data_IF_768044030592
#
_entry.id   IF_768044030592
#
_cell.length_a   1.000
_cell.length_b   1.000
_cell.length_c   1.000
_cell.angle_alpha   90.00
_cell.angle_beta   90.00
_cell.angle_gamma   90.00
#
_symmetry.space_group_name_H-M   'P 1'
#
loop_
_entity.id
_entity.type
_entity.pdbx_description
1 polymer ?
#
# COMPACT_ATOMS: atom_id res chain seq x y z
N UNK A 1 -1.16 33.08 2.97
CA UNK A 1 -0.56 32.46 1.98
C UNK A 1 -0.97 31.33 1.42
N UNK A 2 -1.87 31.80 0.23
CA UNK A 2 -3.16 31.51 -0.49
C UNK A 2 -2.14 30.19 -1.36
N UNK A 3 -2.58 28.79 -0.99
CA UNK A 3 -2.29 28.32 -2.16
C UNK A 3 -3.28 27.72 -3.01
N UNK A 4 -2.42 27.62 -4.25
CA UNK A 4 -3.29 27.49 -5.77
C UNK A 4 -3.63 26.60 -5.89
N UNK A 5 -4.91 26.25 -5.99
CA UNK A 5 -6.13 24.70 -6.22
C UNK A 5 -5.83 24.59 -7.49
N UNK A 6 -4.95 23.57 -8.13
CA UNK A 6 -5.32 23.32 -10.14
C UNK A 6 -6.00 22.11 -9.97
N UNK A 7 -6.74 22.75 -10.79
CA UNK A 7 -8.28 22.40 -11.34
C UNK A 7 -7.72 21.06 -12.64
N UNK A 8 -7.80 19.99 -12.50
CA UNK A 8 -7.40 19.24 -13.67
C UNK A 8 -8.82 18.91 -14.75
N UNK A 9 -9.41 19.43 -15.58
CA UNK A 9 -10.74 19.30 -16.15
C UNK A 9 -9.71 18.37 -17.08
N UNK A 10 -11.01 16.92 -17.45
CA UNK A 10 -10.37 15.39 -17.90
C UNK A 10 -11.77 15.93 -18.78
N UNK A 11 -11.68 15.89 -20.55
CA UNK A 11 -12.56 16.15 -21.44
C UNK A 11 -12.84 14.59 -21.88
N UNK A 12 -14.40 13.88 -21.34
CA UNK A 12 -14.76 13.39 -22.17
C UNK A 12 -15.07 13.01 -23.65
N UNK A 13 -14.80 12.40 -24.59
CA UNK A 13 -14.62 12.10 -26.16
C UNK A 13 -15.62 10.53 -26.14
N UNK A 14 -17.37 11.30 -26.31
CA UNK A 14 -17.97 10.20 -26.70
C UNK A 14 -18.70 10.19 -28.03
N UNK A 15 -18.47 8.92 -28.94
CA UNK A 15 -18.67 8.93 -30.43
C UNK A 15 -18.81 7.59 -31.07
N UNK A 16 -19.89 7.03 -30.85
CA UNK A 16 -20.24 5.56 -31.54
C UNK A 16 -21.63 5.29 -31.31
N UNK A 17 -22.56 5.52 -32.03
CA UNK A 17 -23.94 4.97 -32.29
C UNK A 17 -23.75 3.86 -33.71
N UNK A 18 -24.29 2.96 -32.72
CA UNK A 18 -24.59 1.84 -33.80
C UNK A 18 -25.84 1.14 -33.40
N UNK A 19 -26.88 1.12 -34.79
CA UNK A 19 -28.09 0.68 -34.40
C UNK A 19 -29.00 -0.62 -34.51
N UNK A 20 -29.59 -1.16 -33.31
CA UNK A 20 -30.70 -1.84 -34.07
C UNK A 20 -30.81 -3.84 -34.82
N UNK A 21 -30.67 -4.38 -33.51
CA UNK A 21 -32.01 -5.41 -34.07
C UNK A 21 -32.68 -6.06 -32.70
N UNK A 22 -34.03 -6.16 -33.02
CA UNK A 22 -34.52 -6.92 -31.66
C UNK A 22 -34.47 -8.20 -31.90
N UNK A 23 -34.02 -8.76 -30.72
CA UNK A 23 -34.41 -10.49 -30.79
C UNK A 23 -34.49 -10.69 -29.55
N UNK A 24 -35.57 -11.43 -29.20
CA UNK A 24 -36.39 -11.86 -27.92
C UNK A 24 -35.34 -12.90 -26.91
N UNK A 25 -34.98 -12.07 -25.56
CA UNK A 25 -33.68 -12.69 -24.93
C UNK A 25 -34.45 -13.67 -24.10
N UNK A 26 -34.11 -14.98 -23.97
CA UNK A 26 -34.16 -15.47 -22.82
C UNK A 26 -33.15 -14.95 -21.62
N UNK A 27 -33.80 -14.52 -20.58
CA UNK A 27 -33.07 -13.99 -19.15
C UNK A 27 -31.39 -14.83 -19.35
N UNK A 28 -30.66 -13.93 -19.33
CA UNK A 28 -29.17 -14.21 -18.68
C UNK A 28 -29.17 -14.52 -17.34
N UNK A 29 -28.92 -15.69 -16.73
CA UNK A 29 -28.66 -16.46 -15.28
C UNK A 29 -27.47 -15.70 -15.13
N UNK A 30 -27.22 -15.45 -14.33
CA UNK A 30 -26.09 -14.69 -13.75
C UNK A 30 -25.45 -16.17 -12.99
N UNK A 31 -24.61 -17.03 -13.97
CA UNK A 31 -23.91 -17.52 -13.58
C UNK A 31 -22.41 -16.87 -12.82
N UNK A 32 -22.36 -17.03 -11.78
CA UNK A 32 -21.51 -16.83 -11.31
C UNK A 32 -20.07 -17.45 -11.01
N UNK A 33 -19.64 -17.52 -12.58
CA UNK A 33 -18.57 -18.32 -13.08
C UNK A 33 -17.09 -17.97 -11.70
N UNK A 34 -17.14 -18.62 -11.21
CA UNK A 34 -15.93 -19.07 -10.19
C UNK A 34 -14.86 -18.94 -11.51
N UNK A 35 -14.20 -17.69 -11.82
CA UNK A 35 -13.19 -17.17 -12.47
C UNK A 35 -11.71 -18.02 -12.04
N UNK A 36 -11.87 -19.20 -11.72
CA UNK A 36 -10.32 -20.30 -11.58
C UNK A 36 -10.46 -20.73 -13.00
N UNK A 37 -9.01 -19.64 -13.17
CA UNK A 37 -8.28 -19.54 -14.48
C UNK A 37 -8.46 -18.87 -15.40
N UNK A 38 -8.87 -18.11 -15.41
CA UNK A 38 -8.95 -16.91 -16.44
C UNK A 38 -7.54 -15.95 -15.95
N UNK A 39 -6.89 -15.78 -16.74
CA UNK A 39 -5.74 -14.66 -17.16
C UNK A 39 -6.19 -13.17 -16.67
N UNK A 40 -5.25 -12.67 -15.57
CA UNK A 40 -5.42 -11.21 -14.86
C UNK A 40 -6.11 -10.19 -15.75
N UNK A 41 -6.95 -9.58 -15.56
CA UNK A 41 -6.62 -7.80 -16.41
C UNK A 41 -5.67 -6.80 -16.08
N UNK A 42 -5.74 -6.39 -17.38
CA UNK A 42 -4.77 -5.21 -17.28
C UNK A 42 -4.99 -4.29 -15.78
N UNK A 43 -6.11 -4.15 -15.28
CA UNK A 43 -6.91 -3.68 -14.31
C UNK A 43 -6.17 -3.85 -13.18
N UNK A 44 -6.34 -5.22 -12.81
CA UNK A 44 -5.83 -6.12 -11.58
C UNK A 44 -4.48 -6.02 -12.16
N UNK A 45 -3.36 -6.25 -13.39
CA UNK A 45 -1.99 -5.74 -13.35
C UNK A 45 -1.62 -4.69 -12.50
N UNK A 46 -2.04 -3.53 -13.33
CA UNK A 46 -1.58 -2.08 -12.82
C UNK A 46 -2.24 -1.96 -11.43
N UNK A 47 -3.40 -2.40 -10.45
CA UNK A 47 -3.40 -2.31 -9.37
C UNK A 47 -2.50 -3.35 -8.52
N UNK A 48 -1.88 -4.43 -8.91
CA UNK A 48 -0.82 -5.47 -8.29
C UNK A 48 0.48 -4.64 -8.72
N UNK A 49 0.74 -3.71 -9.48
CA UNK A 49 2.17 -2.98 -9.70
C UNK A 49 2.23 -1.86 -8.73
N UNK A 50 1.04 -1.63 -8.88
CA UNK A 50 0.89 0.10 -7.49
C UNK A 50 0.81 -0.45 -5.87
N UNK A 51 0.35 -1.72 -6.15
CA UNK A 51 0.73 -2.30 -4.46
C UNK A 51 2.31 -2.09 -3.81
N UNK A 52 2.86 -2.95 -5.04
CA UNK A 52 4.40 -3.66 -4.97
C UNK A 52 4.89 -2.56 -4.92
N UNK A 53 4.63 -1.27 -5.59
CA UNK A 53 5.46 -0.12 -5.98
C UNK A 53 5.53 0.41 -4.65
N UNK A 54 4.39 0.91 -4.06
CA UNK A 54 4.22 1.49 -2.86
C UNK A 54 4.84 0.64 -1.99
N UNK A 55 4.58 -0.52 -1.91
CA UNK A 55 5.10 -1.20 -0.71
C UNK A 55 6.79 -1.49 -0.74
N UNK A 56 7.68 -0.88 -1.80
CA UNK A 56 9.39 -0.79 -2.07
C UNK A 56 8.85 0.41 -1.81
N UNK A 57 8.73 1.84 -1.72
CA UNK A 57 8.95 3.32 -1.44
C UNK A 57 8.43 2.76 0.39
N UNK A 58 7.48 2.24 1.16
CA UNK A 58 6.90 2.42 2.12
C UNK A 58 8.44 1.93 2.57
N UNK A 59 8.96 0.56 2.32
CA UNK A 59 9.93 -0.02 3.14
C UNK A 59 11.55 1.39 2.96
N UNK A 60 11.81 1.73 1.69
CA UNK A 60 12.74 2.40 1.50
C UNK A 60 12.80 3.76 2.57
N UNK A 61 11.18 4.24 2.61
CA UNK A 61 11.17 5.68 3.73
C UNK A 61 11.37 5.03 5.21
N UNK A 62 11.17 4.02 5.67
CA UNK A 62 11.15 3.38 6.78
C UNK A 62 12.60 3.25 7.47
N UNK A 63 13.42 2.44 6.54
CA UNK A 63 14.36 2.17 6.81
C UNK A 63 15.38 3.46 6.24
N UNK A 64 15.31 4.66 5.52
CA UNK A 64 15.46 6.14 6.16
C UNK A 64 15.20 7.10 7.78
N UNK A 65 14.29 6.70 8.22
CA UNK A 65 13.58 7.21 9.27
C UNK A 65 14.93 6.21 10.33
N UNK A 66 14.93 5.14 10.10
CA UNK A 66 15.80 3.79 11.11
C UNK A 66 17.24 4.70 10.87
N UNK A 67 17.69 5.04 9.69
CA UNK A 67 18.71 5.21 9.59
C UNK A 67 19.22 7.04 10.62
N UNK A 68 18.47 7.86 10.10
CA UNK A 68 17.96 9.00 10.84
C UNK A 68 18.20 8.78 12.10
N UNK A 69 17.40 7.84 13.06
CA UNK A 69 17.39 7.51 14.64
C UNK A 69 19.07 7.34 15.08
N UNK A 70 19.82 6.60 14.30
CA UNK A 70 21.00 5.97 14.47
C UNK A 70 22.07 7.22 14.66
N UNK A 71 21.67 7.79 13.24
CA UNK A 71 22.79 9.11 12.84
C UNK A 71 22.89 10.33 14.12
N UNK A 72 21.99 10.11 14.68
CA UNK A 72 22.12 10.87 16.13
C UNK A 72 22.32 12.42 16.44
N UNK A 73 22.95 12.77 16.79
CA UNK A 73 22.61 14.45 16.81
C UNK A 73 21.59 15.98 17.21
N UNK A 74 22.41 17.02 17.21
CA UNK A 74 21.23 18.29 18.10
C UNK A 74 19.49 18.23 17.13
N UNK A 75 20.25 17.71 15.74
CA UNK A 75 18.84 18.10 14.83
C UNK A 75 17.94 17.00 14.48
N UNK A 76 18.22 15.99 15.23
CA UNK A 76 17.60 14.42 14.51
C UNK A 76 16.24 14.69 15.18
N UNK A 77 15.34 15.79 16.15
CA UNK A 77 14.25 15.49 16.37
C UNK A 77 13.21 16.22 14.68
N UNK A 78 13.83 17.25 14.71
CA UNK A 78 13.63 17.61 13.18
C UNK A 78 13.33 16.64 11.83
N UNK A 79 14.33 15.86 11.52
CA UNK A 79 15.00 15.14 10.56
C UNK A 79 13.79 13.86 10.66
N UNK A 80 13.58 13.30 12.11
CA UNK A 80 12.83 12.86 12.18
C UNK A 80 11.38 13.10 12.10
N UNK A 81 11.06 14.15 11.97
CA UNK A 81 9.74 14.71 11.80
C UNK A 81 9.18 14.53 10.34
N UNK A 82 10.27 15.24 9.82
CA UNK A 82 10.28 15.44 8.24
C UNK A 82 10.56 14.29 7.56
N UNK A 83 11.23 13.44 7.67
CA UNK A 83 11.07 11.66 7.57
C UNK A 83 9.57 10.80 7.79
N UNK A 84 9.13 11.18 9.27
CA UNK A 84 7.80 10.65 9.53
C UNK A 84 6.60 11.27 8.77
N UNK A 85 6.75 12.09 8.07
CA UNK A 85 5.55 12.27 6.95
C UNK A 85 5.66 12.02 5.93
N UNK A 86 6.80 11.76 5.41
CA UNK A 86 6.86 10.94 4.45
C UNK A 86 6.55 9.21 3.90
N UNK A 87 6.92 8.64 5.58
CA UNK A 87 6.68 7.47 6.02
C UNK A 87 5.10 7.54 5.97
N UNK A 88 4.83 8.15 6.57
CA UNK A 88 2.58 8.09 6.47
C UNK A 88 1.98 8.71 5.05
N UNK A 89 3.11 9.13 4.70
CA UNK A 89 2.37 9.55 3.37
C UNK A 89 2.61 8.17 1.94
N UNK A 90 3.67 7.48 2.62
CA UNK A 90 4.16 5.87 1.76
C UNK A 90 3.04 4.84 2.52
N UNK A 91 2.87 5.19 3.82
CA UNK A 91 1.79 3.72 4.09
C UNK A 91 0.55 4.45 4.16
N UNK A 92 -0.09 5.38 3.81
CA UNK A 92 -1.78 5.68 3.30
C UNK A 92 -1.80 5.28 1.81
N UNK A 93 -0.44 5.66 1.43
CA UNK A 93 -0.79 5.49 -0.42
C UNK A 93 -0.47 3.41 -0.52
N UNK A 94 0.29 2.95 0.76
CA UNK A 94 -0.05 1.58 0.28
C UNK A 94 -1.19 1.06 0.77
N UNK A 95 -1.96 1.26 1.84
CA UNK A 95 -3.06 1.02 2.68
C UNK A 95 -4.57 1.31 1.53
N UNK A 96 -4.30 2.60 0.73
CA UNK A 96 -5.60 3.11 -0.45
C UNK A 96 -5.28 2.45 -1.50
N UNK A 97 -4.16 1.50 -1.97
CA UNK A 97 -3.50 1.04 -3.11
C UNK A 97 -4.17 -0.44 -2.58
N UNK A 98 -4.01 -1.16 -1.60
CA UNK A 98 -4.77 -2.33 -1.09
C UNK A 98 -5.77 -2.28 -0.71
N UNK A 99 -6.72 -0.98 -0.75
CA UNK A 99 -8.34 -1.30 0.02
C UNK A 99 -9.01 -0.77 -1.63
N UNK A 100 -8.40 -0.17 -2.90
CA UNK A 100 -9.06 -0.36 -3.38
C UNK A 100 -8.50 -1.54 -4.63
N UNK A 101 -9.88 -2.33 -4.52
CA UNK A 101 -9.44 -3.26 -5.23
C UNK A 101 -10.15 -3.45 -6.49
N UNK A 102 -9.32 -4.00 -7.90
CA UNK A 102 -9.99 -3.84 -8.66
C UNK A 102 -11.79 -4.53 -9.03
N UNK A 103 -12.56 -4.10 -9.70
CA UNK A 103 -13.65 -5.03 -9.49
C UNK A 103 -13.65 -6.22 -10.11
N UNK A 104 -14.43 -6.99 -8.88
CA UNK A 104 -14.69 -8.82 -9.28
C UNK A 104 -13.53 -9.49 -8.48
N UNK A 105 -12.54 -8.53 -7.72
CA UNK A 105 -11.83 -9.11 -6.69
C UNK A 105 -11.74 -9.12 -5.64
N UNK A 106 -13.17 -8.33 -4.81
CA UNK A 106 -13.46 -8.50 -3.83
C UNK A 106 -13.87 -9.46 -2.68
N UNK A 107 -13.93 -10.62 -3.33
CA UNK A 107 -13.92 -11.86 -2.89
C UNK A 107 -13.17 -12.98 -2.77
N UNK A 108 -11.83 -12.25 -3.66
CA UNK A 108 -10.62 -12.97 -3.59
C UNK A 108 -9.97 -13.66 -2.18
N UNK A 109 -9.48 -14.46 -1.78
CA UNK A 109 -9.56 -14.57 -0.41
C UNK A 109 -8.31 -14.46 0.11
N UNK A 110 -7.09 -14.15 -0.67
CA UNK A 110 -5.47 -13.48 -0.79
C UNK A 110 -5.99 -12.00 -0.46
N UNK A 111 -7.10 -10.93 -0.61
CA UNK A 111 -7.07 -9.39 -0.56
C UNK A 111 -7.46 -9.47 0.69
N UNK A 112 -8.38 -10.73 1.70
CA UNK A 112 -8.34 -10.54 3.07
C UNK A 112 -7.46 -10.31 3.77
N UNK A 113 -6.62 -11.45 3.17
CA UNK A 113 -5.08 -11.70 4.08
C UNK A 113 -4.02 -10.36 3.78
N UNK A 114 -4.13 -10.11 2.80
CA UNK A 114 -3.03 -8.53 2.15
C UNK A 114 -3.72 -7.06 3.07
N UNK A 115 -4.88 -7.59 3.03
CA UNK A 115 -5.43 -6.51 4.11
C UNK A 115 -5.44 -6.00 5.03
N UNK A 116 -5.73 -7.83 5.81
CA UNK A 116 -4.88 -7.54 7.66
C UNK A 116 -3.82 -7.59 7.64
N UNK A 117 -2.67 -7.42 7.16
CA UNK A 117 -1.15 -7.34 7.39
C UNK A 117 -0.91 -5.46 7.04
N UNK A 118 -1.68 -4.82 6.08
CA UNK A 118 -1.83 -3.47 5.66
C UNK A 118 -2.45 -3.37 7.00
N UNK A 119 -3.41 -3.18 7.58
CA UNK A 119 -3.96 -2.69 8.62
C UNK A 119 -3.06 -2.52 9.90
N UNK A 120 -2.37 -3.81 10.11
CA UNK A 120 -1.31 -4.06 11.49
C UNK A 120 -0.04 -3.20 11.07
N UNK A 121 0.34 -2.95 9.54
CA UNK A 121 1.44 -2.38 9.51
C UNK A 121 1.26 -0.60 9.56
N UNK A 122 0.00 -0.39 9.35
CA UNK A 122 -1.23 1.44 9.35
C UNK A 122 -0.76 1.21 10.96
N UNK A 123 -1.42 -0.01 11.86
CA UNK A 123 -1.27 0.47 13.04
C UNK A 123 0.46 1.03 13.59
N UNK A 124 0.88 0.24 13.02
CA UNK A 124 2.71 0.11 14.07
C UNK A 124 3.04 1.42 13.53
N UNK A 125 2.65 1.89 12.09
CA UNK A 125 3.36 3.40 11.44
C UNK A 125 2.68 4.08 12.58
N UNK A 126 1.35 4.49 13.30
CA UNK A 126 0.59 5.15 13.99
C UNK A 126 1.36 5.55 15.20
N UNK A 127 1.73 4.18 15.94
CA UNK A 127 2.31 4.24 16.97
C UNK A 127 3.73 5.00 17.23
N UNK A 128 4.83 4.66 15.49
CA UNK A 128 6.10 4.98 15.25
C UNK A 128 5.93 6.61 15.35
N UNK A 129 4.71 7.21 14.32
CA UNK A 129 4.66 8.43 14.61
C UNK A 129 4.41 9.26 16.56
N UNK A 130 3.27 8.32 16.99
CA UNK A 130 3.25 9.05 18.86
C UNK A 130 4.83 9.38 19.14
N UNK A 131 5.37 8.30 18.71
CA UNK A 131 7.18 7.91 19.52
C UNK A 131 7.54 9.16 19.04
N UNK A 132 7.88 9.74 17.47
CA UNK A 132 8.28 10.26 17.31
C UNK A 132 8.02 11.99 17.60
N UNK A 133 6.85 11.92 17.86
CA UNK A 133 5.86 13.10 18.66
C UNK A 133 6.53 13.27 20.19
N UNK A 134 6.62 12.14 20.43
CA UNK A 134 6.77 12.25 21.71
C UNK A 134 8.53 12.84 21.98
N UNK A 135 9.43 12.92 20.88
CA UNK A 135 10.67 13.50 21.19
C UNK A 135 10.26 15.25 20.93
N UNK A 136 9.24 15.64 21.03
CA UNK A 136 8.94 17.22 21.07
C UNK A 136 9.33 17.72 22.14
N UNK A 137 10.41 18.80 22.82
CA UNK A 137 10.62 19.65 23.55
C UNK A 137 11.59 18.58 24.79
N UNK A 138 11.83 17.49 24.02
CA UNK A 138 12.64 16.41 25.13
C UNK A 138 14.73 17.04 24.90
N UNK A 139 15.30 16.87 25.76
CA UNK A 139 16.42 17.23 26.05
C UNK A 139 17.51 15.94 26.53
N UNK A 140 18.83 16.27 26.33
CA UNK A 140 19.39 15.49 27.54
C UNK A 140 18.94 13.89 27.38
N UNK A 141 19.07 12.95 28.93
CA UNK A 141 18.61 11.77 29.37
C UNK A 141 17.13 11.66 28.81
N UNK A 142 15.78 12.09 28.61
CA UNK A 142 14.94 12.02 28.37
C UNK A 142 14.76 12.16 26.70
N UNK A 143 15.13 12.74 26.30
CA UNK A 143 15.99 12.78 24.75
C UNK A 143 16.28 11.00 24.26
N UNK A 144 17.48 10.62 24.71
CA UNK A 144 17.84 9.77 24.84
C UNK A 144 16.98 8.33 24.70
N UNK A 145 16.20 8.52 25.82
CA UNK A 145 14.84 7.42 26.50
C UNK A 145 13.65 7.40 25.25
N UNK A 146 13.34 8.46 24.76
CA UNK A 146 12.39 8.82 23.70
C UNK A 146 12.94 8.51 22.55
N UNK A 147 14.43 8.98 21.73
CA UNK A 147 15.11 8.04 20.72
C UNK A 147 14.74 6.33 20.65
N UNK A 148 15.39 5.90 21.99
CA UNK A 148 15.32 4.24 22.16
C UNK A 148 13.68 3.90 21.58
N UNK A 149 12.98 4.72 22.11
CA UNK A 149 10.99 4.22 21.79
C UNK A 149 11.15 4.40 20.49
N UNK A 150 11.66 5.46 19.70
CA UNK A 150 11.48 5.63 18.13
C UNK A 150 11.81 4.44 17.55
N UNK A 151 13.55 3.80 17.93
CA UNK A 151 14.28 3.20 17.85
C UNK A 151 13.01 1.29 17.86
N UNK A 152 12.84 1.56 18.69
CA UNK A 152 11.93 0.20 19.21
C UNK A 152 10.65 0.12 18.08
N UNK A 153 9.44 1.12 18.06
CA UNK A 153 8.38 1.28 17.17
C UNK A 153 9.16 1.21 15.71
N UNK A 154 10.28 1.66 15.17
CA UNK A 154 10.73 1.58 13.67
C UNK A 154 10.96 0.26 13.89
N UNK A 155 11.87 -0.84 14.55
CA UNK A 155 11.53 -2.22 14.83
C UNK A 155 10.28 -2.86 14.12
N UNK A 156 9.67 -2.29 15.30
CA UNK A 156 7.89 -3.31 15.25
C UNK A 156 7.76 -2.84 13.78
N UNK A 157 7.57 -1.63 13.13
CA UNK A 157 6.33 -0.98 11.91
C UNK A 157 7.64 -2.08 10.50
N UNK A 158 9.00 -2.07 10.85
CA UNK A 158 10.05 -2.81 9.62
C UNK A 158 9.74 -4.28 9.76
N UNK A 159 9.23 -4.94 11.24
CA UNK A 159 8.55 -6.33 11.19
C UNK A 159 7.06 -6.67 10.60
N UNK A 160 6.13 -5.81 11.14
CA UNK A 160 4.61 -5.58 10.16
C UNK A 160 5.22 -5.51 8.58
N UNK A 161 5.74 -4.70 8.58
CA UNK A 161 6.34 -4.34 6.75
C UNK A 161 6.78 -5.51 5.90
N UNK A 162 7.83 -7.02 7.14
CA UNK A 162 8.21 -8.22 6.34
C UNK A 162 6.55 -8.71 6.21
N UNK A 163 5.81 -9.00 7.14
CA UNK A 163 4.55 -9.45 7.61
C UNK A 163 3.55 -8.93 6.29
N UNK A 164 3.42 -7.72 5.68
CA UNK A 164 2.63 -7.17 4.72
C UNK A 164 3.32 -7.85 3.55
N UNK A 165 4.78 -7.34 3.23
CA UNK A 165 5.55 -7.94 2.10
C UNK A 165 5.53 -9.66 1.75
N UNK A 166 5.39 -10.77 2.65
CA UNK A 166 5.16 -12.12 3.11
C UNK A 166 3.94 -12.38 2.28
N UNK A 167 2.75 -11.94 3.00
CA UNK A 167 1.69 -11.70 2.33
C UNK A 167 0.68 -11.41 0.86
N UNK A 168 1.75 -10.65 0.44
CA UNK A 168 1.86 -10.21 -0.89
C UNK A 168 2.25 -11.11 -1.79
N UNK A 169 4.12 -11.87 -1.07
CA UNK A 169 4.39 -12.83 -1.92
C UNK A 169 3.88 -14.38 -1.58
N UNK A 170 3.14 -14.78 -0.82
CA UNK A 170 2.06 -15.64 -0.79
C UNK A 170 0.86 -15.21 -1.72
N UNK A 171 0.43 -14.57 -1.53
CA UNK A 171 -0.80 -14.28 -2.46
C UNK A 171 -0.29 -14.67 -3.99
N UNK A 172 0.74 -13.73 -4.21
CA UNK A 172 1.69 -14.03 -5.64
C UNK A 172 1.90 -15.53 -6.21
N UNK A 173 1.82 -16.68 -5.00
CA UNK A 173 2.27 -18.00 -5.28
C UNK A 173 0.97 -18.66 -5.09
N UNK A 174 -0.47 -18.19 -4.70
CA UNK A 174 -1.38 -18.41 -4.93
C UNK A 174 -2.31 -18.72 -6.77
N UNK A 175 -1.29 -19.37 -7.44
CA UNK A 175 -1.79 -19.19 -9.07
C UNK A 175 -3.44 -19.45 -9.00
N UNK A 176 -4.09 -19.67 -8.28
CA UNK A 176 -5.37 -20.04 -8.32
C UNK A 176 -6.13 -19.03 -8.36
N UNK A 177 -5.86 -18.06 -7.33
CA UNK A 177 -6.85 -16.21 -6.92
C UNK A 177 -6.57 -15.01 -7.95
N UNK A 178 -7.36 -14.96 -8.60
CA UNK A 178 -7.61 -13.44 -9.18
C UNK A 178 -6.26 -12.94 -9.20
N UNK A 179 -5.92 -12.47 -8.14
CA UNK A 179 -5.31 -10.84 -7.46
C UNK A 179 -3.54 -11.64 -7.66
N UNK A 180 -3.47 -12.99 -6.98
CA UNK A 180 -2.30 -13.94 -6.89
C UNK A 180 -1.85 -13.77 -8.27
N UNK A 181 -2.35 -14.32 -9.59
CA UNK A 181 -2.19 -14.04 -11.19
C UNK A 181 -1.43 -12.87 -11.17
N UNK A 182 -2.36 -11.48 -10.89
CA UNK A 182 -2.03 -10.41 -11.06
C UNK A 182 -0.49 -9.87 -10.50
N UNK A 183 -0.38 -10.20 -9.14
CA UNK A 183 0.71 -10.02 -8.46
C UNK A 183 2.00 -10.56 -8.92
N UNK A 184 1.98 -11.89 -9.55
CA UNK A 184 3.01 -12.83 -10.46
C UNK A 184 3.38 -12.01 -11.58
N UNK A 185 1.99 -11.17 -12.43
CA UNK A 185 2.15 -10.88 -13.80
C UNK A 185 2.99 -9.19 -13.25
N UNK A 186 2.82 -8.70 -12.64
CA UNK A 186 3.18 -7.29 -12.27
C UNK A 186 4.68 -6.86 -12.09
N UNK A 187 5.22 -6.11 -13.27
CA UNK A 187 6.72 -6.07 -13.18
C UNK A 187 7.59 -5.46 -12.04
N UNK A 188 6.99 -5.09 -11.39
CA UNK A 188 7.15 -3.95 -9.99
C UNK A 188 7.38 -5.22 -9.05
N UNK A 189 6.63 -6.21 -8.97
CA UNK A 189 5.96 -6.93 -7.81
C UNK A 189 7.74 -8.02 -8.05
N UNK A 190 8.16 -8.02 -8.65
CA UNK A 190 9.51 -9.11 -8.89
C UNK A 190 10.21 -8.92 -7.93
N UNK A 191 10.73 -7.63 -7.30
CA UNK A 191 11.68 -7.62 -6.17
C UNK A 191 11.40 -8.15 -4.79
N UNK A 192 9.29 -7.87 -4.59
CA UNK A 192 8.69 -8.73 -3.44
C UNK A 192 8.51 -10.05 -3.39
N UNK A 193 8.98 -10.72 -4.51
CA UNK A 193 8.06 -12.57 -5.15
C UNK A 193 9.32 -13.11 -5.11
N UNK A 194 10.93 -12.75 -5.64
CA UNK A 194 11.84 -13.32 -5.29
C UNK A 194 11.81 -13.98 -4.44
#
# INVERSE_FOLDING_TARGET
MRKPIVLIAAAALLAGCGASTSSTAPSPAVSSASTTGQAPTAQQIAWAGGVCTATTALKKNVEALASAVTSGGNKVTAALQAQMVTVETSATTLVTAITTLPAGSESDPQAAAVKTSADQLKASITSLESSVIALQGKSGISQATALASVGAAAVDALSKFGATAAAIKNAAQDGKSSLGRALAAAPSCSSLTS
#
